data_IF_980674828040
#
_entry.id   IF_980674828040
#
_cell.length_a   1.000
_cell.length_b   1.000
_cell.length_c   1.000
_cell.angle_alpha   90.00
_cell.angle_beta   90.00
_cell.angle_gamma   90.00
#
_symmetry.space_group_name_H-M   'P 1'
#
loop_
_entity.id
_entity.type
_entity.pdbx_description
1 polymer ?
#
# COMPACT_ATOMS: atom_id res chain seq x y z
N UNK A 1 -8.12 0.72 -0.65
CA UNK A 1 -7.29 2.13 -1.00
C UNK A 1 -6.67 3.24 0.28
N UNK A 2 -7.99 3.98 1.36
CA UNK A 2 -7.48 4.53 2.61
C UNK A 2 -6.87 4.01 3.07
N UNK A 3 -6.48 2.23 3.35
CA UNK A 3 -5.74 1.99 4.29
C UNK A 3 -4.07 1.48 3.36
N UNK A 4 -4.05 1.60 2.28
CA UNK A 4 -3.07 1.98 1.54
C UNK A 4 -2.36 3.03 1.41
N UNK A 5 -3.22 4.16 1.40
CA UNK A 5 -2.65 5.45 1.30
C UNK A 5 -2.22 5.72 3.22
N UNK A 6 -2.65 5.35 4.07
CA UNK A 6 -2.11 5.38 5.21
C UNK A 6 -0.47 4.21 5.40
N UNK A 7 -0.71 3.15 4.69
CA UNK A 7 0.41 1.97 4.54
C UNK A 7 1.66 3.10 4.26
N UNK A 8 1.66 3.63 2.95
CA UNK A 8 2.80 3.97 2.22
C UNK A 8 3.00 5.44 2.51
N UNK A 9 2.15 5.89 3.62
CA UNK A 9 2.78 7.21 4.45
C UNK A 9 3.60 7.06 5.61
N UNK A 10 3.15 6.10 5.89
CA UNK A 10 4.08 5.19 7.36
C UNK A 10 5.34 4.70 6.89
N UNK A 11 5.19 3.50 6.08
CA UNK A 11 6.32 3.66 5.49
C UNK A 11 7.56 4.05 5.27
N UNK A 12 7.00 5.32 4.54
CA UNK A 12 7.91 6.53 3.94
C UNK A 12 7.98 7.36 5.38
N UNK A 13 7.89 7.11 6.47
CA UNK A 13 7.90 7.81 7.61
C UNK A 13 9.19 6.72 8.16
N UNK A 14 8.65 5.18 8.19
CA UNK A 14 9.80 4.26 8.78
C UNK A 14 11.13 4.47 7.98
N UNK A 15 11.14 4.73 6.58
CA UNK A 15 12.42 4.72 6.16
C UNK A 15 12.97 6.27 5.87
N UNK A 16 12.40 7.39 6.46
CA UNK A 16 13.08 8.29 6.47
C UNK A 16 13.88 8.39 7.95
N UNK A 17 13.00 7.65 9.08
CA UNK A 17 13.54 8.09 10.26
C UNK A 17 15.08 6.73 10.50
N UNK A 18 15.18 5.98 9.62
CA UNK A 18 16.28 5.41 9.41
C UNK A 18 17.37 5.58 8.39
N UNK A 19 16.95 6.92 7.61
CA UNK A 19 17.78 7.68 6.94
C UNK A 19 17.65 7.05 5.38
N UNK A 20 17.50 5.81 5.08
CA UNK A 20 16.76 5.45 3.93
C UNK A 20 15.56 6.94 2.63
N UNK A 21 16.62 7.79 2.45
CA UNK A 21 15.57 9.03 1.76
C UNK A 21 14.99 7.95 0.38
N UNK A 22 15.95 7.89 -0.69
CA UNK A 22 15.31 7.08 -1.40
C UNK A 22 13.95 6.29 -1.55
N UNK A 23 14.13 5.62 -0.35
CA UNK A 23 12.77 4.86 -0.70
C UNK A 23 11.63 5.16 0.62
N UNK A 24 12.12 6.18 0.95
CA UNK A 24 10.89 7.31 1.72
C UNK A 24 10.41 8.15 0.69
N UNK A 25 10.77 8.67 -0.53
CA UNK A 25 9.92 9.42 -1.35
C UNK A 25 9.39 8.28 -2.49
N UNK A 26 10.49 7.35 -2.60
CA UNK A 26 9.13 6.37 -3.54
C UNK A 26 7.93 5.80 -2.61
N UNK A 27 7.74 5.61 -1.33
CA UNK A 27 6.52 5.24 -0.58
C UNK A 27 5.86 6.91 -0.69
N UNK A 28 6.46 7.74 -0.77
CA UNK A 28 5.29 9.79 -1.00
C UNK A 28 4.84 9.27 -2.30
N UNK A 29 5.51 8.64 -3.25
CA UNK A 29 4.90 9.01 -4.68
C UNK A 29 3.80 7.58 -4.65
N UNK A 30 3.71 6.68 -4.50
CA UNK A 30 3.07 5.16 -4.02
C UNK A 30 1.64 6.14 -2.66
N UNK A 31 2.13 6.62 -2.03
CA UNK A 31 1.18 7.40 -1.72
C UNK A 31 0.14 8.75 -2.10
N UNK A 32 0.61 9.06 -3.46
CA UNK A 32 -0.04 10.28 -4.24
C UNK A 32 -0.72 8.95 -5.36
N UNK A 33 -0.14 8.24 -5.70
CA UNK A 33 -0.62 7.15 -6.50
C UNK A 33 -1.78 6.55 -6.14
N UNK A 34 -2.05 6.19 -4.68
CA UNK A 34 -3.08 5.72 -4.11
C UNK A 34 -4.09 6.57 -3.73
N UNK A 35 -3.93 7.83 -3.67
CA UNK A 35 -4.80 9.13 -3.44
C UNK A 35 -5.47 9.37 -4.71
N UNK A 36 -4.77 9.25 -5.69
CA UNK A 36 -5.23 9.44 -7.11
C UNK A 36 -6.36 8.15 -7.23
N UNK A 37 -6.16 7.26 -7.17
CA UNK A 37 -6.56 5.74 -7.26
C UNK A 37 -7.72 6.21 -6.11
N UNK A 38 -8.05 5.98 -5.08
CA UNK A 38 -8.92 6.49 -4.45
C UNK A 38 -9.55 6.86 -5.31
N UNK A 39 -9.29 8.52 -5.53
CA UNK A 39 -10.67 9.69 -6.30
C UNK A 39 -11.00 9.08 -7.29
N UNK A 40 -10.11 8.41 -8.57
CA UNK A 40 -10.97 7.65 -9.39
C UNK A 40 -11.67 6.55 -9.33
N UNK A 41 -11.61 5.91 -8.26
CA UNK A 41 -12.54 4.61 -7.84
C UNK A 41 -13.95 5.18 -7.25
N UNK A 42 -13.99 6.21 -6.11
CA UNK A 42 -15.07 7.17 -6.03
C UNK A 42 -15.86 7.95 -6.94
N UNK A 43 -15.21 8.44 -7.93
CA UNK A 43 -16.13 9.23 -9.11
C UNK A 43 -16.21 7.50 -9.92
N UNK A 44 -16.05 6.49 -10.17
CA UNK A 44 -16.14 5.72 -10.87
C UNK A 44 -17.82 4.66 -10.41
N UNK A 45 -17.37 5.02 -8.97
CA UNK A 45 -18.73 3.98 -8.37
C UNK A 45 -19.60 5.10 -8.40
N UNK A 46 -19.52 6.48 -8.43
CA UNK A 46 -20.98 7.41 -8.15
C UNK A 46 -21.90 7.94 -9.49
N UNK A 47 -20.74 7.59 -10.46
CA UNK A 47 -21.14 8.01 -11.82
C UNK A 47 -21.84 6.33 -12.41
N UNK A 48 -21.15 5.79 -11.82
CA UNK A 48 -21.65 4.13 -12.68
C UNK A 48 -23.01 3.66 -11.56
N UNK A 49 -23.20 3.38 -10.02
CA UNK A 49 -24.10 3.12 -9.63
C UNK A 49 -24.99 4.50 -9.12
N UNK A 50 -25.01 5.44 -9.03
CA UNK A 50 -25.72 6.39 -8.64
C UNK A 50 -25.48 6.78 -7.40
N UNK A 51 -24.59 6.06 -6.63
CA UNK A 51 -24.69 6.13 -5.13
C UNK A 51 -23.03 6.31 -4.78
N UNK A 52 -23.12 7.02 -3.54
CA UNK A 52 -21.86 7.68 -2.79
C UNK A 52 -21.34 6.53 -2.03
N UNK A 53 -20.17 5.81 -2.33
CA UNK A 53 -19.22 4.65 -1.23
C UNK A 53 -19.91 5.03 0.29
N UNK A 54 -19.70 4.05 0.95
CA UNK A 54 -20.71 4.08 2.17
C UNK A 54 -19.01 3.85 2.93
N UNK A 55 -19.20 4.88 4.27
CA UNK A 55 -17.92 4.82 5.22
C UNK A 55 -18.20 3.62 5.79
N UNK A 56 -16.45 2.91 5.49
CA UNK A 56 -16.56 1.99 5.92
C UNK A 56 -15.17 2.24 7.40
N UNK A 57 -15.49 1.61 8.54
CA UNK A 57 -14.39 1.25 9.60
C UNK A 57 -13.11 1.18 8.86
N UNK A 58 -12.03 1.97 9.16
CA UNK A 58 -10.80 2.04 8.74
C UNK A 58 -9.65 1.11 9.80
N UNK A 59 -9.01 -0.10 9.47
CA UNK A 59 -8.19 -0.40 10.53
C UNK A 59 -6.93 0.16 9.95
N UNK A 60 -6.22 0.88 11.20
CA UNK A 60 -4.48 1.54 10.77
C UNK A 60 -3.88 0.35 10.16
N UNK A 61 -3.05 0.36 9.55
CA UNK A 61 -2.13 -0.64 9.49
C UNK A 61 -1.16 -0.34 10.48
N UNK A 62 0.05 -1.33 11.14
CA UNK A 62 0.93 -1.41 12.22
C UNK A 62 2.27 -1.60 11.19
N UNK A 63 2.74 -0.05 11.03
CA UNK A 63 4.23 -0.32 10.23
C UNK A 63 5.33 -0.02 11.30
N UNK A 64 5.08 1.34 11.78
CA UNK A 64 6.51 1.72 12.72
C UNK A 64 6.61 0.57 14.24
N UNK A 65 7.46 0.29 14.70
CA UNK A 65 7.64 -0.50 15.85
C UNK A 65 7.09 0.41 17.06
N UNK A 66 6.58 0.04 17.75
CA UNK A 66 6.20 1.27 19.31
C UNK A 66 6.99 1.35 19.74
N UNK A 67 8.38 0.52 19.93
CA UNK A 67 9.61 0.85 20.59
C UNK A 67 10.77 2.20 19.92
N UNK A 68 9.99 2.71 18.31
CA UNK A 68 10.93 3.61 17.63
C UNK A 68 10.30 4.94 18.62
N UNK A 69 9.18 5.16 18.76
CA UNK A 69 8.67 6.24 19.48
C UNK A 69 9.27 6.82 20.69
N UNK A 70 10.03 5.99 21.12
CA UNK A 70 11.21 6.02 22.09
C UNK A 70 12.67 6.36 21.71
N UNK A 71 12.68 6.20 20.57
CA UNK A 71 13.84 6.38 19.81
C UNK A 71 14.09 8.13 19.66
N UNK A 72 15.71 8.45 19.20
CA UNK A 72 15.48 9.00 18.44
C UNK A 72 16.50 8.77 17.06
N UNK A 73 16.85 9.26 16.07
CA UNK A 73 17.87 9.30 14.58
C UNK A 73 18.78 8.64 15.23
N UNK A 74 19.59 9.26 16.37
CA UNK A 74 20.66 9.24 16.64
C UNK A 74 20.92 7.54 17.64
N UNK A 75 19.97 6.89 17.81
CA UNK A 75 19.59 5.89 18.52
C UNK A 75 19.42 4.86 17.30
N UNK A 76 19.46 5.06 15.86
CA UNK A 76 19.50 3.95 15.04
C UNK A 76 20.84 3.85 14.67
N UNK A 77 21.65 2.53 14.92
CA UNK A 77 22.79 2.24 14.47
C UNK A 77 22.40 1.44 13.72
N UNK A 78 24.21 0.82 12.43
CA UNK A 78 23.99 0.25 11.47
C UNK A 78 23.57 -0.53 11.72
N UNK A 79 23.47 -1.82 12.19
CA UNK A 79 22.77 -3.10 12.57
C UNK A 79 21.12 -2.63 12.83
N UNK A 80 20.87 -2.05 13.57
CA UNK A 80 18.82 -1.56 13.55
C UNK A 80 18.34 -1.07 11.95
N UNK A 81 19.21 -0.49 11.19
CA UNK A 81 18.90 -0.14 10.08
C UNK A 81 19.17 -1.06 8.83
N UNK A 82 19.97 -2.00 9.04
CA UNK A 82 19.78 -3.66 8.01
C UNK A 82 19.06 -4.04 8.48
N UNK A 83 18.19 -4.43 9.95
CA UNK A 83 17.46 -4.66 9.88
C UNK A 83 15.71 -4.67 9.47
N UNK A 84 15.89 -3.16 10.03
CA UNK A 84 14.78 -2.46 9.53
C UNK A 84 14.59 -2.57 8.21
N UNK A 85 15.52 -2.35 7.20
CA UNK A 85 15.58 -2.52 5.64
C UNK A 85 14.71 -3.24 5.34
N UNK A 86 15.60 -4.92 6.15
CA UNK A 86 15.01 -5.93 5.77
C UNK A 86 13.12 -6.47 6.20
N UNK A 87 13.03 -6.18 7.02
CA UNK A 87 11.34 -6.18 7.97
C UNK A 87 10.72 -5.03 7.33
N UNK A 88 11.13 -3.79 6.55
CA UNK A 88 10.41 -2.90 5.56
C UNK A 88 10.06 -3.45 4.22
N UNK A 89 10.90 -4.61 3.92
CA UNK A 89 10.81 -4.82 2.83
C UNK A 89 9.85 -6.32 2.75
N UNK A 90 10.29 -7.10 3.94
CA UNK A 90 9.12 -8.12 3.92
C UNK A 90 7.46 -7.61 4.44
N UNK A 91 7.25 -6.10 4.50
CA UNK A 91 5.49 -5.75 4.96
C UNK A 91 5.22 -4.96 3.99
N UNK A 92 6.03 -4.82 3.31
CA UNK A 92 5.93 -4.04 1.88
C UNK A 92 5.36 -5.36 1.26
N UNK A 93 5.89 -6.42 0.87
CA UNK A 93 5.34 -7.53 0.14
C UNK A 93 4.24 -8.16 0.60
N UNK A 94 3.93 -8.22 2.24
CA UNK A 94 2.51 -8.75 2.57
C UNK A 94 1.82 -7.92 2.33
N UNK A 95 1.78 -6.69 2.74
CA UNK A 95 0.76 -5.67 2.27
C UNK A 95 0.16 -5.17 0.50
N UNK A 96 0.99 -5.36 -0.10
CA UNK A 96 0.48 -5.95 -1.91
C UNK A 96 0.36 -6.84 -2.07
N UNK A 97 0.58 -8.30 -1.55
CA UNK A 97 0.66 -9.73 -1.47
C UNK A 97 -0.85 -10.04 -1.12
N UNK A 98 -1.51 -8.91 0.04
CA UNK A 98 -2.73 -9.07 0.35
C UNK A 98 -3.72 -8.27 -0.27
N UNK A 99 -3.20 -7.11 -0.49
CA UNK A 99 -4.15 -6.02 -1.50
C UNK A 99 -4.39 -6.98 -2.65
N UNK A 100 -3.66 -7.22 -3.52
CA UNK A 100 -3.56 -8.03 -4.42
C UNK A 100 -4.77 -9.21 -4.38
N UNK A 101 -4.67 -10.19 -3.34
CA UNK A 101 -5.99 -10.92 -3.32
C UNK A 101 -7.25 -10.53 -3.24
N UNK A 102 -7.10 -9.38 -2.39
CA UNK A 102 -8.86 -8.56 -2.36
C UNK A 102 -9.00 -8.25 -3.12
N UNK A 103 -8.11 -7.55 -4.07
CA UNK A 103 -8.97 -7.14 -5.43
C UNK A 103 -9.16 -8.08 -6.54
N UNK A 104 -8.89 -9.60 -7.03
CA UNK A 104 -8.69 -10.40 -7.22
C UNK A 104 -10.00 -10.78 -6.79
N UNK A 105 -10.43 -11.11 -5.44
CA UNK A 105 -11.65 -11.52 -4.60
C UNK A 105 -12.85 -10.08 -5.45
N UNK A 106 -12.43 -9.80 -5.35
CA UNK A 106 -13.64 -8.81 -5.60
C UNK A 106 -14.13 -8.72 -7.01
N UNK A 107 -13.05 -8.72 -8.06
CA UNK A 107 -12.86 -8.88 -9.53
C UNK A 107 -13.66 -9.87 -9.50
N UNK A 108 -13.06 -11.45 -9.43
CA UNK A 108 -14.23 -12.18 -9.44
C UNK A 108 -15.55 -12.42 -8.82
N UNK A 109 -16.03 -11.90 -7.92
CA UNK A 109 -17.43 -11.26 -7.37
C UNK A 109 -17.92 -10.84 -8.46
N UNK A 110 -17.48 -9.45 -9.26
CA UNK A 110 -18.32 -8.71 -9.96
C UNK A 110 -18.34 -9.25 -11.36
N UNK A 111 -17.37 -10.15 -11.89
CA UNK A 111 -17.69 -10.89 -13.01
C UNK A 111 -18.85 -12.08 -12.60
N UNK A 112 -18.82 -12.55 -11.26
CA UNK A 112 -19.75 -13.71 -11.17
C UNK A 112 -21.41 -13.23 -11.12
N UNK A 113 -21.49 -11.78 -10.72
CA UNK A 113 -22.36 -10.80 -10.63
C UNK A 113 -22.87 -10.08 -12.47
N UNK A 114 -22.15 -10.35 -13.18
CA UNK A 114 -22.44 -10.12 -14.52
C UNK A 114 -21.59 -8.21 -14.48
N UNK A 115 -21.25 -7.57 -13.68
CA UNK A 115 -20.86 -6.42 -13.80
C UNK A 115 -19.25 -6.16 -14.03
N UNK A 116 -19.27 -6.29 -15.65
CA UNK A 116 -17.88 -6.74 -16.19
C UNK A 116 -17.08 -5.67 -16.38
N UNK A 117 -18.09 -4.32 -16.69
CA UNK A 117 -17.37 -3.20 -16.91
C UNK A 117 -16.95 -2.82 -15.39
N UNK A 118 -17.08 -3.09 -14.34
CA UNK A 118 -16.74 -2.47 -13.19
C UNK A 118 -15.47 -3.54 -12.46
N UNK A 119 -15.66 -4.96 -13.24
CA UNK A 119 -14.17 -6.00 -12.60
C UNK A 119 -13.25 -5.41 -13.72
N UNK A 120 -13.33 -4.83 -15.09
CA UNK A 120 -12.58 -4.32 -15.90
C UNK A 120 -12.04 -3.23 -15.53
N UNK A 121 -12.56 -2.20 -14.86
CA UNK A 121 -11.75 -1.30 -14.10
C UNK A 121 -11.07 -1.24 -13.05
N UNK A 122 -11.30 -2.47 -11.85
CA UNK A 122 -10.96 -3.38 -10.88
C UNK A 122 -9.34 -4.11 -11.58
N UNK A 123 -9.52 -4.26 -12.65
CA UNK A 123 -8.11 -4.95 -13.49
C UNK A 123 -7.09 -4.32 -13.71
N UNK A 124 -7.41 -3.26 -13.75
CA UNK A 124 -6.25 -1.62 -13.67
C UNK A 124 -5.22 -1.47 -12.75
N UNK A 125 -6.06 -1.68 -11.64
CA UNK A 125 -5.70 -2.00 -9.85
C UNK A 125 -5.09 -2.62 -10.16
N UNK A 126 -5.19 -4.19 -10.12
CA UNK A 126 -4.48 -5.22 -9.86
C UNK A 126 -3.47 -5.00 -10.31
N UNK A 127 -3.37 -4.91 -11.52
CA UNK A 127 -1.94 -4.73 -12.68
C UNK A 127 -0.76 -3.56 -12.05
N UNK A 128 -1.34 -2.29 -11.34
CA UNK A 128 -0.58 -1.95 -10.53
C UNK A 128 0.05 -2.32 -9.06
N UNK A 129 -1.06 -2.80 -8.03
CA UNK A 129 -0.56 -4.13 -7.01
C UNK A 129 0.38 -4.59 -7.32
N UNK A 130 0.10 -5.63 -8.90
CA UNK A 130 0.95 -6.64 -9.27
C UNK A 130 2.20 -6.21 -9.78
N UNK A 131 2.63 -5.05 -9.90
CA UNK A 131 3.76 -4.14 -10.60
C UNK A 131 4.24 -4.13 -9.25
N UNK A 132 3.97 -3.03 -8.30
CA UNK A 132 4.28 -2.88 -6.79
C UNK A 132 4.79 -3.95 -6.30
N UNK A 133 4.07 -5.77 -6.25
CA UNK A 133 4.74 -6.99 -5.76
C UNK A 133 6.05 -6.78 -6.12
N UNK A 134 5.88 -6.90 -7.07
CA UNK A 134 7.22 -7.61 -8.40
C UNK A 134 8.52 -6.47 -7.60
N UNK A 135 8.27 -5.26 -7.74
CA UNK A 135 9.17 -4.70 -7.15
C UNK A 135 9.50 -4.49 -5.30
N UNK A 136 8.86 -4.66 -4.69
CA UNK A 136 8.94 -5.56 -3.29
C UNK A 136 9.56 -6.61 -3.25
N UNK A 137 9.54 -7.68 -3.86
CA UNK A 137 9.89 -8.81 -3.96
C UNK A 137 11.44 -8.35 -4.28
N UNK A 138 12.30 -7.94 -5.55
CA UNK A 138 13.12 -7.60 -5.77
C UNK A 138 13.46 -6.48 -4.95
N UNK A 139 13.41 -5.97 -3.70
CA UNK A 139 13.80 -4.76 -2.50
C UNK A 139 14.06 -5.86 -1.86
N UNK A 140 13.28 -7.14 -1.30
CA UNK A 140 13.77 -8.04 0.05
C UNK A 140 14.79 -8.64 -0.85
N UNK A 141 14.80 -9.45 -1.85
CA UNK A 141 16.09 -10.05 -2.32
C UNK A 141 17.11 -9.52 -2.25
N UNK A 142 17.09 -8.17 -2.73
CA UNK A 142 18.82 -6.98 -2.96
C UNK A 142 18.97 -6.93 -1.22
N UNK A 143 18.15 -7.47 0.05
CA UNK A 143 18.43 -7.27 1.33
C UNK A 143 19.08 -8.19 1.99
#
# INVERSE_FOLDING_TARGET
MLEGMVFHDEMARYYDFIGCSDMSKDHRCRYKDETDGYIKLCEYYMHHFSKLIPHTPMSRPDVIPESWYMYTRQDVDASTRSNAMKSGAKKWVAWESETKDLYEDCCGELLNNGEIASAHFLMDYIKDVDNELAEAHELLISQ
#
